data_IF_345795843059
#
_entry.id   IF_345795843059
#
_cell.length_a   1.000
_cell.length_b   1.000
_cell.length_c   1.000
_cell.angle_alpha   90.00
_cell.angle_beta   90.00
_cell.angle_gamma   90.00
#
_symmetry.space_group_name_H-M   'P 1'
#
loop_
_entity.id
_entity.type
_entity.pdbx_description
1 polymer ?
#
# COMPACT_ATOMS: atom_id res chain seq x y z
N UNK A 1 -0.57 -6.45 18.23
CA UNK A 1 -0.40 -5.90 17.40
C UNK A 1 0.68 -5.66 16.90
N UNK A 2 1.08 -6.18 15.33
CA UNK A 2 2.40 -5.66 14.69
C UNK A 2 1.83 -5.75 13.38
N UNK A 3 2.70 -3.72 12.65
CA UNK A 3 2.20 -3.80 11.74
C UNK A 3 3.61 -4.05 10.99
N UNK A 4 3.04 -3.26 9.73
CA UNK A 4 4.25 -3.19 8.75
C UNK A 4 5.36 -2.34 9.25
N UNK A 5 4.73 -1.03 9.61
CA UNK A 5 5.79 0.10 9.96
C UNK A 5 4.36 0.83 11.09
N UNK A 6 5.60 1.41 11.96
CA UNK A 6 5.36 3.03 12.47
C UNK A 6 5.33 4.28 11.80
N UNK A 7 5.97 4.11 10.91
CA UNK A 7 7.07 5.23 10.18
C UNK A 7 5.68 6.33 9.46
N UNK A 8 4.74 5.60 9.38
CA UNK A 8 3.55 6.10 8.04
C UNK A 8 2.63 6.47 8.59
N UNK A 9 1.77 7.50 8.11
CA UNK A 9 0.81 8.35 8.96
C UNK A 9 -1.11 7.11 8.87
N UNK A 10 -0.95 6.31 7.42
CA UNK A 10 -1.46 5.26 7.83
C UNK A 10 -1.79 4.49 8.91
N UNK A 11 -0.34 4.15 9.13
CA UNK A 11 -0.05 3.11 10.44
C UNK A 11 -0.55 3.49 11.54
N UNK A 12 -0.48 5.19 11.86
CA UNK A 12 -0.47 5.95 12.84
C UNK A 12 -2.00 5.68 13.20
N UNK A 13 -2.69 5.69 12.21
CA UNK A 13 -4.30 5.62 12.40
C UNK A 13 -4.73 3.92 12.70
N UNK A 14 -4.42 2.84 11.98
CA UNK A 14 -4.45 1.65 12.71
C UNK A 14 -3.95 1.54 13.97
N UNK A 15 -3.03 2.24 14.51
CA UNK A 15 -2.04 2.07 16.06
C UNK A 15 -3.27 2.50 16.65
N UNK A 16 -3.68 4.18 16.45
CA UNK A 16 -5.18 4.71 17.11
C UNK A 16 -6.02 3.76 17.22
N UNK A 17 -6.11 3.40 16.63
CA UNK A 17 -7.35 2.45 16.49
C UNK A 17 -7.63 0.75 17.68
N UNK A 18 -6.56 0.44 17.44
CA UNK A 18 -5.91 -0.23 17.95
C UNK A 18 -6.10 0.23 19.95
N UNK A 19 -5.11 1.26 20.16
CA UNK A 19 -5.36 1.83 21.17
C UNK A 19 -6.63 2.41 22.16
N UNK A 20 -7.23 2.64 21.21
CA UNK A 20 -8.44 2.97 21.54
C UNK A 20 -9.39 2.23 21.70
N UNK A 21 -9.83 1.03 21.39
CA UNK A 21 -10.23 -0.53 21.63
C UNK A 21 -9.59 -1.09 22.46
N UNK A 22 -8.40 -0.87 22.94
CA UNK A 22 -8.18 -0.94 24.67
C UNK A 22 -8.55 -0.06 25.54
N UNK A 23 -8.54 0.80 25.45
CA UNK A 23 -9.10 2.39 26.15
C UNK A 23 -10.30 2.16 26.64
N UNK A 24 -11.30 1.19 25.68
CA UNK A 24 -12.59 0.89 25.61
C UNK A 24 -12.87 -0.44 26.30
N UNK A 25 -12.14 -0.90 26.50
CA UNK A 25 -11.76 -2.37 26.81
C UNK A 25 -11.21 -2.82 27.84
N UNK A 26 -10.95 -1.80 29.12
CA UNK A 26 -9.92 -2.21 30.13
C UNK A 26 -9.98 -3.71 30.16
N UNK A 27 -10.45 -4.76 30.37
CA UNK A 27 -10.28 -6.34 30.15
C UNK A 27 -8.70 -6.60 29.15
N UNK A 28 -8.72 -5.92 28.18
CA UNK A 28 -7.93 -5.98 27.10
C UNK A 28 -6.90 -5.24 27.07
N UNK A 29 -5.88 -5.66 26.89
CA UNK A 29 -4.32 -4.91 26.57
C UNK A 29 -3.88 -5.01 25.41
N UNK A 30 -3.84 -3.97 24.57
CA UNK A 30 -3.24 -3.73 23.19
C UNK A 30 -2.32 -3.56 23.67
N UNK A 31 -0.72 -3.79 22.99
CA UNK A 31 0.35 -3.10 22.78
C UNK A 31 0.84 -3.32 21.12
N UNK A 32 1.23 -2.02 20.90
CA UNK A 32 1.12 -1.77 19.39
C UNK A 32 2.71 -1.89 18.57
N UNK A 33 3.11 -2.51 17.90
CA UNK A 33 5.06 -2.51 17.32
C UNK A 33 4.70 -2.34 16.04
N UNK A 34 6.03 -2.38 15.04
CA UNK A 34 5.64 -2.26 13.85
C UNK A 34 7.40 -1.95 13.83
N UNK A 35 7.88 -2.46 12.84
CA UNK A 35 9.19 -1.86 12.20
C UNK A 35 9.32 -0.65 11.54
N UNK A 36 10.63 -0.26 11.68
CA UNK A 36 11.35 1.40 11.35
C UNK A 36 10.69 2.11 9.84
N UNK A 37 10.43 0.91 9.15
CA UNK A 37 10.07 1.27 6.81
C UNK A 37 9.58 -0.18 6.73
N UNK A 38 8.59 -0.09 5.82
CA UNK A 38 8.20 -1.10 5.15
C UNK A 38 9.37 -1.94 4.05
N UNK A 39 11.06 -1.69 4.77
CA UNK A 39 11.63 -2.59 3.77
C UNK A 39 12.45 -3.05 5.05
N UNK A 40 12.46 -3.30 6.57
CA UNK A 40 12.70 -3.75 7.08
C UNK A 40 12.23 -5.06 7.57
N UNK A 41 12.42 -5.98 7.03
CA UNK A 41 11.81 -7.20 6.99
C UNK A 41 12.67 -7.97 7.92
N UNK A 42 14.04 -7.72 8.63
CA UNK A 42 14.86 -8.44 9.94
C UNK A 42 14.03 -8.17 10.58
N UNK A 43 14.18 -7.01 10.51
CA UNK A 43 13.13 -5.86 12.53
C UNK A 43 12.01 -6.75 12.44
N UNK A 44 10.69 -6.75 11.31
CA UNK A 44 9.94 -6.91 12.08
C UNK A 44 9.64 -8.63 11.79
N UNK A 45 10.67 -9.61 11.60
CA UNK A 45 10.81 -11.13 11.77
C UNK A 45 11.09 -11.26 12.82
N UNK A 46 12.03 -10.50 13.90
CA UNK A 46 12.54 -10.66 14.69
C UNK A 46 11.22 -10.12 16.03
N UNK A 47 10.90 -9.35 15.75
CA UNK A 47 9.85 -9.16 16.20
C UNK A 47 8.25 -10.07 16.64
N UNK A 48 8.23 -10.54 15.63
CA UNK A 48 7.10 -11.61 15.42
C UNK A 48 7.68 -13.02 16.05
N UNK A 49 8.86 -13.10 15.75
CA UNK A 49 9.72 -14.68 16.51
C UNK A 49 9.44 -14.35 18.15
N UNK A 50 10.29 -12.96 18.68
CA UNK A 50 10.13 -12.99 19.93
C UNK A 50 8.99 -12.94 20.78
N UNK A 51 7.70 -12.15 20.03
CA UNK A 51 6.38 -12.12 20.32
C UNK A 51 5.58 -13.43 20.87
N UNK A 52 5.50 -14.67 19.43
CA UNK A 52 4.94 -15.64 19.37
C UNK A 52 5.94 -16.59 20.57
N UNK A 53 6.80 -16.48 21.03
CA UNK A 53 7.99 -17.25 21.88
C UNK A 53 7.86 -16.92 23.32
N UNK A 54 7.59 -15.60 22.93
CA UNK A 54 7.53 -14.86 24.77
C UNK A 54 6.62 -15.33 25.96
N UNK A 55 5.28 -15.82 25.51
CA UNK A 55 4.07 -16.46 26.34
C UNK A 55 3.47 -15.17 26.82
N UNK A 56 3.68 -14.26 26.79
CA UNK A 56 3.26 -13.05 27.14
C UNK A 56 1.99 -12.31 26.68
N UNK A 57 1.88 -12.92 25.43
CA UNK A 57 0.20 -12.25 24.40
C UNK A 57 -0.41 -13.89 24.27
N UNK A 58 -1.92 -13.47 24.54
CA UNK A 58 -2.98 -14.34 24.55
C UNK A 58 -3.87 -14.50 22.89
N UNK A 59 -3.23 -13.21 22.35
CA UNK A 59 -3.47 -13.17 20.84
C UNK A 59 -2.81 -12.40 20.23
N UNK A 60 -2.54 -12.36 18.47
CA UNK A 60 -2.17 -11.74 17.61
C UNK A 60 -2.87 -10.70 16.44
N UNK A 61 -2.51 -9.60 16.31
CA UNK A 61 -3.31 -9.47 15.03
C UNK A 61 -1.71 -8.46 14.30
N UNK A 62 -1.69 -9.23 13.17
CA UNK A 62 -0.44 -9.31 11.93
C UNK A 62 -0.53 -8.67 10.76
N UNK A 63 0.00 -7.26 10.27
CA UNK A 63 0.09 -7.06 9.17
C UNK A 63 1.61 -7.26 8.25
N UNK A 64 1.61 -8.61 7.83
CA UNK A 64 2.81 -8.87 7.30
C UNK A 64 3.71 -7.98 5.97
N UNK A 65 5.43 -7.69 6.35
CA UNK A 65 5.67 -7.49 5.13
C UNK A 65 6.11 -8.34 4.43
N UNK A 66 6.29 -9.63 4.81
CA UNK A 66 6.49 -10.78 4.00
C UNK A 66 5.94 -11.86 4.60
N UNK A 67 4.50 -12.12 4.01
CA UNK A 67 3.19 -13.51 4.20
C UNK A 67 3.88 -14.49 4.23
N UNK A 68 4.91 -15.50 3.41
CA UNK A 68 5.22 -16.09 3.09
C UNK A 68 5.89 -16.41 4.32
N UNK A 69 7.33 -15.64 4.55
CA UNK A 69 7.67 -15.66 5.69
C UNK A 69 7.06 -15.99 7.11
N UNK A 70 5.94 -14.96 7.49
CA UNK A 70 5.34 -14.62 8.45
C UNK A 70 4.33 -16.24 8.26
N UNK A 71 3.45 -16.38 7.69
CA UNK A 71 3.26 -18.10 7.34
C UNK A 71 4.29 -18.77 7.54
N UNK A 72 5.30 -19.25 7.69
CA UNK A 72 6.64 -20.04 8.31
C UNK A 72 6.19 -20.27 9.80
N UNK A 73 6.34 -18.50 10.12
CA UNK A 73 6.93 -18.27 11.54
C UNK A 73 6.09 -18.52 12.62
N UNK A 74 4.35 -18.44 11.61
CA UNK A 74 3.06 -18.78 12.72
C UNK A 74 2.88 -20.42 12.65
N UNK A 75 3.46 -21.06 12.00
CA UNK A 75 2.95 -22.93 11.85
C UNK A 75 3.09 -23.25 13.42
N UNK A 76 2.00 -23.80 13.35
CA UNK A 76 1.79 -24.53 14.80
C UNK A 76 1.60 -23.78 15.82
N UNK A 77 1.41 -22.56 15.88
CA UNK A 77 1.11 -21.22 16.91
C UNK A 77 -0.61 -22.08 17.29
N UNK A 78 -0.88 -21.79 17.94
CA UNK A 78 -1.92 -22.24 19.10
C UNK A 78 -2.95 -21.02 19.53
N UNK A 79 -2.22 -19.64 19.88
CA UNK A 79 -2.65 -18.68 19.74
C UNK A 79 -3.70 -17.99 18.74
N UNK A 80 -4.75 -17.07 19.20
CA UNK A 80 -5.43 -16.74 17.99
C UNK A 80 -4.73 -15.86 16.93
N UNK A 81 -4.97 -15.85 15.80
CA UNK A 81 -4.16 -15.01 14.45
C UNK A 81 -5.13 -14.36 13.77
N UNK A 82 -5.33 -13.26 13.42
CA UNK A 82 -6.10 -12.23 12.48
C UNK A 82 -4.89 -11.76 11.69
N UNK A 83 -5.11 -11.50 10.44
CA UNK A 83 -4.05 -11.22 9.38
C UNK A 83 -4.92 -9.82 9.31
N UNK A 84 -4.20 -8.56 9.03
CA UNK A 84 -4.40 -7.05 9.03
C UNK A 84 -3.83 -6.29 7.48
N UNK A 85 -4.85 -6.00 6.66
CA UNK A 85 -4.08 -5.00 5.63
C UNK A 85 -3.41 -6.24 4.58
N UNK A 86 -2.41 -7.03 4.78
CA UNK A 86 -1.78 -7.99 4.03
C UNK A 86 -2.72 -9.42 4.49
N UNK A 87 -2.98 -10.55 3.69
CA UNK A 87 -3.56 -11.89 4.29
C UNK A 87 -2.57 -12.33 4.38
N UNK A 88 -2.16 -13.41 5.14
CA UNK A 88 -1.04 -14.36 5.25
C UNK A 88 -2.49 -15.74 4.96
N UNK A 89 -1.68 -16.48 3.78
CA UNK A 89 -2.37 -18.22 3.26
C UNK A 89 -2.25 -19.29 4.01
N UNK A 90 -2.63 -18.79 6.12
CA UNK A 90 -2.35 -20.04 6.96
C UNK A 90 -3.54 -20.47 7.59
N UNK A 91 -3.27 -21.75 7.77
CA UNK A 91 -4.20 -22.87 8.41
C UNK A 91 -4.46 -22.06 9.95
N UNK A 92 -3.63 -21.33 10.96
CA UNK A 92 -3.47 -20.40 11.77
C UNK A 92 -3.86 -19.22 11.88
N UNK A 93 -4.63 -18.70 10.69
CA UNK A 93 -5.19 -17.05 10.59
C UNK A 93 -6.79 -17.37 10.21
N UNK A 94 -7.24 -17.07 11.78
CA UNK A 94 -8.66 -17.09 11.62
C UNK A 94 -9.27 -16.03 10.66
N UNK A 95 -8.51 -15.01 11.07
CA UNK A 95 -9.62 -14.05 9.66
C UNK A 95 -8.52 -12.88 9.15
N UNK A 96 -9.37 -12.66 7.90
CA UNK A 96 -8.60 -11.86 7.44
C UNK A 96 -8.98 -9.94 7.37
N UNK A 97 -8.45 -8.93 7.58
CA UNK A 97 -9.27 -7.49 7.96
C UNK A 97 -8.40 -6.86 7.05
N UNK A 98 -9.17 -6.54 6.06
CA UNK A 98 -8.36 -5.38 4.75
C UNK A 98 -9.71 -5.12 3.98
N UNK A 99 -8.66 -4.70 2.63
CA UNK A 99 -9.39 -4.22 1.36
C UNK A 99 -9.15 -5.33 0.29
N UNK A 100 -9.81 -5.23 -0.84
CA UNK A 100 -10.09 -6.82 -2.01
C UNK A 100 -8.82 -5.25 -3.33
N UNK A 101 -7.90 -5.24 -2.61
CA UNK A 101 -6.98 -4.46 -3.30
C UNK A 101 -7.25 -4.33 -4.84
N UNK A 102 -6.93 -5.20 -5.36
CA UNK A 102 -7.28 -5.91 -6.85
C UNK A 102 -8.39 -4.70 -7.33
N UNK A 103 -9.26 -5.41 -6.97
CA UNK A 103 -10.74 -4.58 -6.98
C UNK A 103 -10.81 -3.31 -7.10
N UNK A 104 -10.46 -2.99 -6.38
CA UNK A 104 -10.97 -1.28 -5.74
C UNK A 104 -9.43 -0.65 -6.98
N UNK A 105 -8.81 -1.03 -6.82
CA UNK A 105 -7.50 -0.29 -7.65
C UNK A 105 -8.27 -0.51 -9.33
N UNK A 106 -8.57 -1.43 -9.60
CA UNK A 106 -9.32 -1.51 -11.10
C UNK A 106 -10.30 -0.24 -10.80
N UNK A 107 -11.03 -0.21 -9.83
CA UNK A 107 -12.43 0.63 -10.26
C UNK A 107 -11.25 2.26 -10.38
N UNK A 108 -10.57 2.24 -9.40
CA UNK A 108 -9.44 3.61 -9.83
C UNK A 108 -8.80 3.90 -10.76
N UNK A 109 -8.40 2.83 -11.61
CA UNK A 109 -7.92 3.09 -12.77
C UNK A 109 -9.29 3.16 -13.82
N UNK A 110 -10.02 2.49 -13.61
CA UNK A 110 -11.16 3.25 -14.64
C UNK A 110 -11.78 4.81 -14.57
N UNK A 111 -11.69 4.88 -13.15
CA UNK A 111 -12.22 6.58 -13.33
C UNK A 111 -10.88 7.63 -13.53
N UNK A 112 -9.90 6.75 -13.27
CA UNK A 112 -8.63 8.00 -13.69
C UNK A 112 -8.86 8.25 -15.31
N UNK A 113 -8.89 7.00 -16.21
CA UNK A 113 -9.03 7.16 -17.45
C UNK A 113 -10.28 8.00 -18.53
N UNK A 114 -11.94 7.77 -17.30
CA UNK A 114 -12.56 8.61 -17.47
C UNK A 114 -12.11 10.01 -17.19
N UNK A 115 -11.67 10.20 -16.04
CA UNK A 115 -11.19 11.55 -16.05
C UNK A 115 -10.27 12.31 -16.92
N UNK A 116 -9.57 11.54 -17.62
CA UNK A 116 -8.07 12.17 -17.97
C UNK A 116 -8.63 12.29 -19.36
N UNK A 117 -9.40 11.84 -20.14
CA UNK A 117 -10.85 11.77 -21.55
C UNK A 117 -11.73 13.10 -20.83
N UNK A 118 -11.68 13.72 -19.75
CA UNK A 118 -12.57 14.57 -19.69
C UNK A 118 -11.95 15.81 -19.80
N UNK A 119 -10.48 15.37 -19.01
CA UNK A 119 -9.38 16.75 -19.15
C UNK A 119 -9.08 17.11 -20.41
N UNK A 120 -9.16 16.02 -21.40
CA UNK A 120 -9.03 16.37 -22.81
C UNK A 120 -7.31 15.91 -22.70
N UNK A 121 -7.56 14.78 -22.84
CA UNK A 121 -5.93 13.78 -23.42
C UNK A 121 -6.44 13.27 -24.18
N UNK A 122 -5.47 13.02 -25.24
CA UNK A 122 -6.03 12.43 -27.00
C UNK A 122 -5.41 10.64 -26.82
N UNK A 123 -3.99 11.04 -25.71
CA UNK A 123 -3.50 9.58 -25.63
C UNK A 123 -3.51 9.69 -24.10
N UNK A 124 -4.08 8.53 -23.70
CA UNK A 124 -4.46 8.03 -22.18
C UNK A 124 -3.33 7.23 -21.78
N UNK A 125 -2.47 7.46 -21.44
CA UNK A 125 -1.53 6.97 -20.98
C UNK A 125 -1.15 6.44 -19.51
N UNK A 126 -1.30 5.81 -18.76
CA UNK A 126 -0.73 5.84 -17.61
C UNK A 126 0.68 5.13 -16.92
N UNK A 127 1.12 5.72 -16.01
CA UNK A 127 2.42 4.79 -15.60
C UNK A 127 2.22 4.42 -13.70
N UNK A 128 2.78 3.81 -13.28
CA UNK A 128 2.43 3.68 -11.86
C UNK A 128 3.85 3.67 -10.95
N UNK A 129 3.77 4.66 -10.04
CA UNK A 129 4.37 4.44 -8.91
C UNK A 129 4.00 3.62 -7.67
N UNK A 130 4.87 2.70 -7.92
CA UNK A 130 4.23 1.42 -6.91
C UNK A 130 4.96 1.33 -5.62
N UNK A 131 3.94 1.00 -4.73
CA UNK A 131 5.47 0.35 -3.04
C UNK A 131 6.36 -0.22 -3.61
N UNK A 132 6.73 -1.37 -2.48
CA UNK A 132 7.18 -2.34 -1.73
C UNK A 132 7.48 -3.35 -3.02
N UNK A 133 8.40 -3.41 -3.99
CA UNK A 133 8.46 -4.57 -4.90
C UNK A 133 8.51 -6.39 -4.37
N UNK A 134 7.32 -6.77 -4.91
CA UNK A 134 7.27 -8.17 -3.88
C UNK A 134 6.19 -8.00 -3.01
N UNK A 135 5.86 -7.23 -2.35
CA UNK A 135 4.90 -6.52 -1.61
C UNK A 135 3.40 -7.09 -1.80
N UNK A 136 2.03 -8.57 -1.23
CA UNK A 136 1.03 -8.56 -1.89
C UNK A 136 -0.12 -7.67 -2.33
N UNK A 137 0.08 -6.42 -1.11
CA UNK A 137 -0.35 -5.72 -1.34
C UNK A 137 -0.45 -4.55 -2.55
N UNK A 138 1.16 -4.17 -2.35
CA UNK A 138 1.58 -3.58 -3.66
C UNK A 138 1.01 -4.21 -5.01
N UNK A 139 1.30 -5.42 -4.87
CA UNK A 139 1.30 -6.32 -6.48
C UNK A 139 -0.35 -6.38 -6.99
N UNK A 140 -0.99 -6.82 -5.48
CA UNK A 140 -3.03 -6.61 -5.98
C UNK A 140 -3.62 -5.21 -6.53
N UNK A 141 -2.96 -3.86 -6.10
CA UNK A 141 -3.10 -2.64 -6.32
C UNK A 141 -2.38 -1.89 -7.50
N UNK A 142 -1.08 -2.82 -7.92
CA UNK A 142 -0.40 -2.31 -9.35
C UNK A 142 -1.46 -3.36 -10.32
N UNK A 143 -1.85 -4.68 -9.89
CA UNK A 143 -2.31 -5.45 -11.12
C UNK A 143 -3.73 -5.11 -11.47
N UNK A 144 -4.46 -4.73 -10.24
CA UNK A 144 -5.83 -3.86 -10.59
C UNK A 144 -6.09 -2.53 -11.35
N UNK A 145 -4.97 -1.70 -11.04
CA UNK A 145 -4.71 -0.43 -11.84
C UNK A 145 -4.10 -0.80 -13.01
N UNK A 146 -3.19 -1.72 -13.58
CA UNK A 146 -3.52 -2.35 -15.23
C UNK A 146 -4.75 -2.90 -15.90
N UNK A 147 -4.96 -3.55 -14.77
CA UNK A 147 -6.80 -4.09 -15.39
C UNK A 147 -7.45 -3.19 -15.28
N UNK A 148 -7.43 -2.13 -14.75
CA UNK A 148 -9.07 -0.96 -14.83
C UNK A 148 -8.48 0.16 -15.97
N UNK A 149 -7.13 0.19 -16.12
CA UNK A 149 -6.77 1.54 -17.41
C UNK A 149 -7.42 0.75 -18.32
N UNK A 150 -6.81 -0.60 -18.62
CA UNK A 150 -6.65 -1.66 -20.03
C UNK A 150 -8.03 -1.60 -20.03
N UNK A 151 -9.17 -1.92 -19.25
CA UNK A 151 -10.89 -2.08 -19.55
C UNK A 151 -11.17 -0.84 -20.18
N UNK A 152 -11.31 0.45 -19.06
CA UNK A 152 -11.74 1.69 -19.86
C UNK A 152 -11.10 2.07 -21.16
N UNK A 153 -9.86 1.47 -21.81
CA UNK A 153 -9.41 1.76 -23.08
C UNK A 153 -8.36 2.74 -23.14
N UNK A 154 -7.07 2.59 -21.76
CA UNK A 154 -6.46 3.19 -21.42
C UNK A 154 -5.08 2.59 -21.86
N UNK A 155 -4.08 2.59 -22.14
CA UNK A 155 -2.56 2.15 -22.21
C UNK A 155 -1.82 2.31 -20.54
N UNK A 156 -1.78 1.19 -20.52
CA UNK A 156 -0.95 1.03 -19.03
C UNK A 156 0.34 0.58 -19.55
N UNK A 157 1.56 1.39 -19.58
CA UNK A 157 3.17 1.16 -19.24
C UNK A 157 3.45 0.16 -18.42
N UNK A 158 3.54 -0.69 -18.58
CA UNK A 158 4.28 -1.94 -17.83
C UNK A 158 5.76 -1.72 -17.47
N UNK A 159 6.62 -1.45 -18.41
CA UNK A 159 8.07 -1.64 -18.37
C UNK A 159 8.48 -0.08 -17.84
N UNK A 160 7.78 0.95 -17.55
CA UNK A 160 7.77 2.54 -16.83
C UNK A 160 7.65 2.21 -15.83
N UNK A 161 7.00 1.12 -15.20
CA UNK A 161 6.77 0.96 -13.15
C UNK A 161 7.89 1.66 -12.68
N UNK A 162 7.43 2.39 -12.11
CA UNK A 162 8.90 2.87 -10.71
C UNK A 162 8.34 2.25 -9.03
N UNK A 163 9.12 1.85 -8.36
CA UNK A 163 8.98 1.22 -6.93
C UNK A 163 9.57 2.66 -6.02
N UNK A 164 8.80 2.92 -5.61
CA UNK A 164 8.95 4.22 -4.45
C UNK A 164 8.89 3.14 -3.03
N UNK A 165 8.95 2.10 -2.83
CA UNK A 165 9.21 1.65 -1.50
C UNK A 165 7.97 2.64 -0.29
N UNK A 166 6.87 2.41 -0.95
CA UNK A 166 5.86 2.71 0.14
C UNK A 166 5.93 4.78 0.30
N UNK A 167 7.29 5.36 -0.18
CA UNK A 167 7.78 6.36 0.96
C UNK A 167 7.28 7.60 -0.13
N UNK A 168 7.02 8.27 0.36
CA UNK A 168 6.32 9.62 -0.20
C UNK A 168 7.77 10.22 -1.17
N UNK A 169 9.16 10.59 -0.50
CA UNK A 169 10.54 11.63 -1.07
C UNK A 169 10.78 10.17 -2.17
N UNK A 170 10.91 9.25 -2.13
CA UNK A 170 11.47 8.50 -3.04
C UNK A 170 9.80 8.51 -4.54
N UNK A 171 8.47 8.40 -4.06
CA UNK A 171 7.69 8.92 -5.06
C UNK A 171 8.08 10.03 -5.71
N UNK A 172 8.28 11.15 -4.89
CA UNK A 172 8.55 12.65 -5.84
C UNK A 172 9.78 12.35 -6.49
N UNK A 173 10.50 11.72 -6.03
CA UNK A 173 11.93 11.53 -7.35
C UNK A 173 11.78 9.91 -8.12
N UNK A 174 10.97 9.77 -8.39
CA UNK A 174 10.25 8.68 -9.54
C UNK A 174 9.58 9.78 -10.44
N UNK A 175 8.64 10.34 -9.62
CA UNK A 175 7.90 11.32 -10.51
C UNK A 175 8.92 12.22 -11.52
N UNK A 176 9.86 12.61 -11.21
CA UNK A 176 10.93 13.76 -11.46
C UNK A 176 11.48 12.92 -12.92
N UNK A 177 12.04 11.62 -12.50
CA UNK A 177 12.45 10.67 -13.23
C UNK A 177 11.30 10.87 -14.62
N UNK A 178 9.93 10.28 -14.06
CA UNK A 178 8.63 10.12 -15.02
C UNK A 178 8.67 11.56 -16.23
N UNK A 179 8.77 12.63 -15.15
CA UNK A 179 8.65 13.90 -16.08
C UNK A 179 9.90 14.26 -16.80
N UNK A 180 11.16 13.62 -16.46
CA UNK A 180 12.54 13.56 -18.00
C UNK A 180 11.82 13.07 -18.90
N UNK A 181 11.38 11.83 -18.85
CA UNK A 181 11.24 10.62 -19.96
C UNK A 181 9.96 11.26 -20.78
N UNK A 182 9.17 11.98 -20.01
CA UNK A 182 7.78 12.43 -20.53
C UNK A 182 7.57 13.85 -20.35
N UNK A 183 8.22 14.37 -21.93
CA UNK A 183 8.29 15.87 -20.86
C UNK A 183 7.15 16.49 -21.62
N UNK A 184 6.28 16.06 -22.98
CA UNK A 184 5.24 16.08 -23.08
C UNK A 184 4.08 15.82 -22.40
N UNK A 185 4.30 15.59 -21.06
CA UNK A 185 3.09 14.88 -19.95
C UNK A 185 2.81 13.14 -20.34
N UNK A 186 2.15 12.83 -18.87
CA UNK A 186 1.04 11.48 -18.97
C UNK A 186 0.15 11.76 -18.34
N UNK A 187 -1.10 10.92 -18.96
CA UNK A 187 -2.21 11.46 -18.89
C UNK A 187 -2.53 11.02 -17.10
N UNK A 188 -2.28 9.88 -16.77
CA UNK A 188 -2.69 9.22 -15.69
C UNK A 188 -1.22 9.01 -14.33
N UNK A 189 -1.01 9.36 -13.44
CA UNK A 189 0.09 8.54 -12.52
C UNK A 189 -0.79 7.88 -11.82
N UNK A 190 -0.82 6.66 -11.28
CA UNK A 190 -1.02 5.83 -10.01
C UNK A 190 -0.04 5.40 -9.88
N UNK A 191 -0.81 6.01 -7.97
CA UNK A 191 0.19 5.34 -6.90
C UNK A 191 -0.14 4.36 -5.75
N UNK A 192 0.59 3.85 -5.02
CA UNK A 192 0.18 2.69 -4.39
C UNK A 192 -0.52 3.27 -3.25
N UNK A 193 -0.24 4.09 -2.32
CA UNK A 193 -0.83 5.33 -1.55
C UNK A 193 -1.04 6.56 -1.69
N UNK A 194 -1.85 7.41 -0.84
CA UNK A 194 -2.05 8.45 -0.67
C UNK A 194 -0.77 9.43 -0.63
N UNK A 195 0.02 9.07 0.23
CA UNK A 195 1.50 10.00 0.55
C UNK A 195 2.23 9.74 -0.53
N UNK A 196 2.27 8.98 -1.10
CA UNK A 196 2.79 8.54 -2.62
C UNK A 196 2.21 9.91 -3.72
N UNK A 197 0.92 9.44 -3.99
CA UNK A 197 0.47 10.34 -5.00
C UNK A 197 0.22 11.98 -4.64
N UNK A 198 0.16 12.13 -3.55
CA UNK A 198 0.55 13.71 -2.87
C UNK A 198 2.00 14.06 -3.08
N UNK A 199 2.85 13.32 -3.15
CA UNK A 199 4.25 13.98 -3.39
C UNK A 199 4.34 13.94 -5.08
N UNK A 200 4.05 12.80 -5.50
CA UNK A 200 4.27 12.87 -7.04
C UNK A 200 3.25 14.18 -7.25
N UNK A 201 2.08 14.08 -7.25
CA UNK A 201 1.69 15.31 -7.58
C UNK A 201 2.28 16.89 -7.11
N UNK A 202 2.78 17.05 -6.03
CA UNK A 202 3.81 18.23 -5.63
C UNK A 202 5.08 17.97 -6.14
N UNK A 203 5.49 16.99 -6.83
CA UNK A 203 6.60 17.57 -7.72
C UNK A 203 6.42 17.55 -9.02
N UNK A 204 5.49 17.55 -9.84
CA UNK A 204 4.43 17.67 -10.72
C UNK A 204 4.15 19.10 -11.29
N UNK A 205 3.98 19.89 -9.74
CA UNK A 205 3.38 20.93 -9.53
C UNK A 205 3.68 21.89 -10.41
N UNK A 206 3.46 22.73 -10.75
CA UNK A 206 3.88 23.92 -11.80
C UNK A 206 4.80 23.48 -13.28
N UNK A 207 4.43 22.22 -13.63
CA UNK A 207 4.94 21.97 -14.94
C UNK A 207 3.61 21.26 -15.56
N UNK A 208 3.84 22.53 -16.78
CA UNK A 208 2.32 23.07 -17.30
C UNK A 208 1.88 21.54 -18.22
N UNK A 209 3.31 20.34 -18.55
CA UNK A 209 2.79 19.19 -19.58
C UNK A 209 1.72 18.59 -18.21
N UNK A 210 2.20 18.57 -17.27
CA UNK A 210 1.51 17.90 -16.35
C UNK A 210 0.23 18.54 -15.66
N UNK A 211 -0.38 19.82 -15.98
CA UNK A 211 -1.45 20.65 -15.71
C UNK A 211 -2.17 19.67 -15.73
N UNK A 212 -2.98 18.28 -16.37
CA UNK A 212 -4.01 18.25 -16.69
C UNK A 212 -4.07 16.55 -16.15
N UNK A 213 -2.26 16.02 -15.51
CA UNK A 213 -2.10 15.08 -15.13
C UNK A 213 -3.21 14.43 -13.66
N UNK A 214 -3.83 13.33 -14.03
CA UNK A 214 -4.34 12.63 -13.34
C UNK A 214 -4.00 11.95 -12.11
N UNK A 215 -4.12 12.67 -10.31
CA UNK A 215 -2.82 11.78 -9.84
C UNK A 215 -3.88 10.45 -9.19
N UNK A 216 -3.44 9.27 -9.11
CA UNK A 216 -4.36 8.55 -8.23
C UNK A 216 -3.86 8.01 -6.96
N UNK A 217 -4.43 7.92 -5.94
CA UNK A 217 -3.78 7.29 -4.47
C UNK A 217 -4.72 6.16 -4.16
N UNK A 218 -4.35 5.64 -3.08
CA UNK A 218 -5.26 4.75 -2.27
C UNK A 218 -5.89 5.04 -1.56
N UNK A 219 -7.04 5.91 -1.10
CA UNK A 219 -7.13 6.27 -0.26
C UNK A 219 -7.32 5.21 1.28
N UNK A 220 -7.14 6.40 2.68
CA UNK A 220 -7.29 5.68 3.96
C UNK A 220 -8.13 6.07 4.69
N UNK A 221 -9.68 6.18 4.13
CA UNK A 221 -10.46 6.67 4.93
C UNK A 221 -11.85 7.80 3.95
N UNK A 222 -11.71 7.32 3.23
CA UNK A 222 -12.60 8.09 2.52
C UNK A 222 -13.91 7.56 2.83
#
# INVERSE_FOLDING_TARGET
>A
VILKTTASEYWSYVKAGAEAYSKDNPDVKVEVKGATSETAYDEQQNMIETDLNSGAYDAFVIAPLQADLVKTLIAGQTAPIVAVDTNIDAPEVLSFVGTGNEDAAAEGGKAAVEAAKAAGWDKVQAIAISGVQGDGTATARLTGYEKGVTEAGGEFLKDEIQYADAVADKAATSMEAIMQNHPDGVAIIVCNNDDMAMAAARAAKGNAAYAKTIFVGFCKGC
#
